data_IF_931415271183
#
_entry.id   IF_931415271183
#
_cell.length_a   1.000
_cell.length_b   1.000
_cell.length_c   1.000
_cell.angle_alpha   90.00
_cell.angle_beta   90.00
_cell.angle_gamma   90.00
#
_symmetry.space_group_name_H-M   'P 1'
#
loop_
_entity.id
_entity.type
_entity.pdbx_description
1 polymer ?
#
# COMPACT_ATOMS: atom_id res chain seq x y z
N UNK A 1 -10.50 4.21 6.96
CA UNK A 1 -9.46 3.51 7.89
C UNK A 1 -8.71 5.17 7.61
N UNK A 2 -8.52 5.20 9.02
CA UNK A 2 -7.08 5.89 9.21
C UNK A 2 -6.05 5.31 10.42
N UNK A 3 -5.00 5.04 10.33
CA UNK A 3 -4.58 4.13 11.47
C UNK A 3 -3.04 4.90 11.53
N UNK A 4 -2.27 4.99 12.41
CA UNK A 4 -1.03 5.29 12.86
C UNK A 4 0.14 4.66 13.70
N UNK A 5 0.94 3.86 13.87
CA UNK A 5 1.53 2.82 14.74
C UNK A 5 2.21 3.36 15.75
N UNK A 6 1.82 3.70 16.81
CA UNK A 6 1.82 4.04 17.83
C UNK A 6 2.74 3.97 18.73
N UNK A 7 3.57 2.75 18.86
CA UNK A 7 4.59 2.26 19.49
C UNK A 7 5.76 0.99 19.72
N UNK A 8 6.52 0.62 20.15
CA UNK A 8 7.24 -1.02 19.72
C UNK A 8 6.13 -1.63 20.49
N UNK A 9 5.21 -1.69 21.00
CA UNK A 9 4.19 -2.67 22.23
C UNK A 9 3.20 -3.32 20.67
N UNK A 10 2.88 -2.17 20.00
CA UNK A 10 1.85 -2.50 18.64
C UNK A 10 2.01 -3.21 17.62
N UNK A 11 3.19 -2.68 17.49
CA UNK A 11 4.23 -3.56 16.49
C UNK A 11 4.67 -4.91 16.72
N UNK A 12 4.83 -5.27 18.22
CA UNK A 12 5.12 -6.44 18.66
C UNK A 12 3.92 -7.45 18.40
N UNK A 13 2.73 -6.74 19.22
CA UNK A 13 1.43 -7.68 18.68
C UNK A 13 1.06 -8.11 17.74
N UNK A 14 1.48 -7.00 16.27
CA UNK A 14 1.23 -7.05 14.97
C UNK A 14 2.24 -8.58 14.36
N UNK A 15 3.52 -8.55 15.16
CA UNK A 15 4.45 -9.66 14.69
C UNK A 15 3.98 -10.97 15.25
N UNK A 16 3.70 -11.46 16.34
CA UNK A 16 3.31 -12.10 17.08
C UNK A 16 2.13 -12.65 16.48
N UNK A 17 0.98 -11.81 15.79
CA UNK A 17 -0.28 -12.24 14.94
C UNK A 17 -0.10 -13.07 13.56
N UNK A 18 1.09 -12.25 13.28
CA UNK A 18 1.47 -12.44 11.66
C UNK A 18 2.09 -14.02 11.96
N UNK A 19 2.88 -14.01 12.91
CA UNK A 19 3.95 -15.39 12.73
C UNK A 19 2.42 -16.69 13.61
N UNK A 20 2.09 -16.13 14.67
CA UNK A 20 0.62 -17.51 14.89
C UNK A 20 0.01 -18.05 13.66
N UNK A 21 -0.37 -17.15 12.91
CA UNK A 21 -1.15 -17.34 11.38
C UNK A 21 0.03 -17.17 10.22
N UNK A 22 1.56 -17.86 10.90
CA UNK A 22 2.29 -18.16 9.62
C UNK A 22 2.51 -17.92 8.20
N UNK A 23 2.17 -16.23 8.65
CA UNK A 23 2.28 -15.46 7.20
C UNK A 23 3.94 -15.07 7.25
N UNK A 24 4.15 -14.66 6.22
CA UNK A 24 5.70 -14.36 5.89
C UNK A 24 5.63 -13.04 6.39
N UNK A 25 7.27 -12.74 7.53
CA UNK A 25 7.17 -11.96 7.99
C UNK A 25 8.24 -10.77 6.59
N UNK A 26 8.20 -9.51 6.99
CA UNK A 26 9.23 -8.89 6.50
C UNK A 26 10.24 -8.46 7.23
N UNK A 27 11.35 -8.61 6.09
CA UNK A 27 13.04 -8.48 7.24
C UNK A 27 13.11 -7.40 7.60
N UNK A 28 12.70 -6.29 7.31
CA UNK A 28 12.62 -4.78 8.25
C UNK A 28 11.31 -4.95 9.22
N UNK A 29 11.34 -5.18 10.67
CA UNK A 29 10.21 -5.25 11.62
C UNK A 29 9.38 -4.52 11.45
N UNK A 30 9.61 -3.26 11.22
CA UNK A 30 8.49 -2.55 11.52
C UNK A 30 7.63 -2.38 10.35
N UNK A 31 8.18 -3.15 9.16
CA UNK A 31 7.08 -2.91 7.94
C UNK A 31 6.36 -4.33 8.22
N UNK A 32 6.27 -5.25 8.94
CA UNK A 32 5.02 -5.73 9.78
C UNK A 32 3.81 -5.32 9.95
N UNK A 33 3.63 -3.93 10.31
CA UNK A 33 3.00 -3.50 10.68
C UNK A 33 2.08 -2.99 9.26
N UNK A 34 2.55 -2.18 8.60
CA UNK A 34 2.52 -2.01 6.89
C UNK A 34 1.53 -3.36 6.68
N UNK A 35 1.79 -4.83 6.49
CA UNK A 35 0.91 -6.17 6.33
C UNK A 35 0.02 -6.70 6.71
N UNK A 36 -0.05 -6.03 8.71
CA UNK A 36 -0.89 -6.22 9.52
C UNK A 36 -1.72 -5.65 9.17
N UNK A 37 -1.81 -4.32 8.94
CA UNK A 37 -3.12 -2.91 8.61
C UNK A 37 -3.74 -3.89 7.35
N UNK A 38 -2.94 -3.86 6.53
CA UNK A 38 -3.20 -4.36 4.85
C UNK A 38 -4.33 -5.35 5.41
N UNK A 39 -4.18 -6.43 5.96
CA UNK A 39 -5.18 -7.47 6.28
C UNK A 39 -6.62 -6.39 6.45
N UNK A 40 -6.73 -5.87 6.80
CA UNK A 40 -7.98 -4.87 7.11
C UNK A 40 -8.66 -4.42 5.89
N UNK A 41 -8.03 -4.26 4.62
CA UNK A 41 -7.97 -3.86 3.36
C UNK A 41 -8.46 -5.04 2.27
N UNK A 42 -8.24 -6.16 2.60
CA UNK A 42 -8.45 -7.10 2.21
C UNK A 42 -9.54 -8.00 2.58
N UNK A 43 -10.22 -7.70 4.18
CA UNK A 43 -11.33 -8.00 4.29
C UNK A 43 -12.77 -7.88 2.88
N UNK A 44 -13.66 -8.85 3.16
CA UNK A 44 -14.30 -8.93 1.62
C UNK A 44 -14.16 -8.80 0.25
N UNK A 45 -12.52 -8.91 0.10
CA UNK A 45 -12.23 -9.36 -1.12
C UNK A 45 -12.44 -11.23 -1.67
N UNK A 46 -12.66 -11.11 -2.57
CA UNK A 46 -12.33 -12.76 -3.21
C UNK A 46 -11.11 -13.28 -3.38
N UNK A 47 -10.66 -14.53 -3.13
CA UNK A 47 -9.51 -15.07 -3.53
C UNK A 47 -8.94 -14.54 -5.26
N UNK A 48 -9.89 -14.48 -6.31
CA UNK A 48 -9.63 -14.19 -7.46
C UNK A 48 -9.70 -12.47 -7.77
N UNK A 49 -9.85 -11.87 -6.68
CA UNK A 49 -9.74 -10.23 -6.96
C UNK A 49 -8.70 -9.76 -7.53
N UNK A 50 -8.79 -8.73 -8.63
CA UNK A 50 -7.62 -8.32 -9.17
C UNK A 50 -6.79 -7.12 -8.18
N UNK A 51 -5.18 -7.18 -7.70
CA UNK A 51 -5.18 -6.54 -6.87
C UNK A 51 -3.66 -5.92 -7.45
N UNK A 52 -3.42 -4.82 -7.23
CA UNK A 52 -2.15 -4.47 -7.78
C UNK A 52 -1.08 -3.43 -6.48
N UNK A 53 0.04 -3.86 -6.66
CA UNK A 53 0.58 -3.32 -5.59
C UNK A 53 1.66 -1.88 -6.40
N UNK A 54 1.67 -1.08 -6.38
CA UNK A 54 1.64 0.31 -6.89
C UNK A 54 3.13 0.59 -6.11
N UNK A 55 4.34 0.28 -6.76
CA UNK A 55 5.76 0.33 -6.20
C UNK A 55 6.48 -0.87 -5.61
N UNK A 56 6.28 -2.40 -6.18
CA UNK A 56 6.02 -3.74 -5.62
C UNK A 56 7.16 -3.66 -5.29
N UNK A 57 8.51 -2.71 -5.54
CA UNK A 57 10.14 -3.22 -5.19
C UNK A 57 10.45 -4.61 -5.25
N UNK A 58 10.54 -5.32 -4.03
CA UNK A 58 11.08 -6.64 -3.91
C UNK A 58 10.19 -7.60 -4.18
N UNK A 59 9.00 -7.66 -4.57
CA UNK A 59 7.70 -8.00 -4.22
C UNK A 59 7.12 -8.91 -3.13
N UNK A 60 7.60 -8.01 -1.26
CA UNK A 60 7.32 -8.68 -0.91
C UNK A 60 6.02 -8.55 -0.16
N UNK A 61 5.16 -7.95 -0.51
CA UNK A 61 3.61 -7.32 -0.49
C UNK A 61 2.91 -8.63 -1.09
N UNK A 62 3.65 -8.93 -2.23
CA UNK A 62 2.81 -9.92 -3.61
C UNK A 62 2.78 -11.38 -2.92
N UNK A 63 4.23 -11.49 -2.59
CA UNK A 63 4.29 -12.93 -1.90
C UNK A 63 3.12 -12.90 -0.53
N UNK A 64 3.46 -11.66 0.46
CA UNK A 64 2.45 -11.93 1.55
C UNK A 64 1.10 -12.17 0.78
N UNK A 65 0.38 -11.20 0.05
CA UNK A 65 -0.85 -11.33 -0.37
C UNK A 65 -1.36 -13.09 -1.42
N UNK A 66 -0.35 -13.69 -2.39
CA UNK A 66 0.05 -14.91 -2.62
C UNK A 66 -0.20 -16.11 -1.22
N UNK A 67 -0.02 -15.95 0.32
CA UNK A 67 0.25 -16.42 1.01
C UNK A 67 -1.04 -16.75 1.45
N UNK A 68 -1.63 -15.30 1.46
CA UNK A 68 -2.97 -15.12 2.06
C UNK A 68 -4.23 -15.99 1.00
N UNK A 69 -3.89 -16.30 -0.75
CA UNK A 69 -4.90 -17.32 -0.77
C UNK A 69 -5.14 -16.31 -2.58
N UNK A 70 -4.53 -14.89 -2.60
CA UNK A 70 -5.02 -14.03 -3.60
C UNK A 70 -4.30 -14.85 -4.54
N UNK A 71 -4.99 -14.63 -6.10
CA UNK A 71 -4.35 -15.20 -7.45
C UNK A 71 -3.58 -14.16 -8.43
N UNK A 72 -4.72 -13.24 -8.40
CA UNK A 72 -4.88 -12.10 -9.32
C UNK A 72 -3.46 -10.99 -9.12
N UNK A 73 -2.55 -11.52 -9.11
CA UNK A 73 -1.65 -10.37 -8.05
C UNK A 73 -1.12 -9.65 -9.44
N UNK A 74 -0.76 -8.21 -9.69
CA UNK A 74 0.36 -7.59 -9.93
C UNK A 74 1.24 -6.36 -9.75
N UNK A 75 1.99 -6.32 -9.86
CA UNK A 75 3.15 -5.12 -9.66
C UNK A 75 3.41 -4.41 -10.58
N UNK A 76 3.92 -3.12 -9.94
CA UNK A 76 4.32 -2.51 -10.59
C UNK A 76 5.53 -1.21 -9.89
N UNK A 77 6.44 -1.28 -10.76
CA UNK A 77 7.45 -0.78 -10.28
C UNK A 77 8.71 0.09 -11.38
N UNK A 78 9.04 1.06 -11.40
CA UNK A 78 10.21 1.92 -12.03
C UNK A 78 11.50 0.77 -12.08
N UNK A 79 11.61 0.04 -11.30
CA UNK A 79 12.71 -0.80 -11.75
C UNK A 79 12.32 -2.06 -11.06
N UNK A 80 12.62 -2.85 -11.75
CA UNK A 80 12.27 -4.70 -11.82
C UNK A 80 13.84 -5.09 -11.01
N UNK A 81 13.61 -5.27 -9.65
CA UNK A 81 14.81 -5.80 -8.93
C UNK A 81 15.37 -7.23 -8.93
N UNK A 82 16.64 -8.03 -9.32
CA UNK A 82 17.16 -9.17 -8.95
C UNK A 82 16.00 -9.94 -7.85
N UNK A 83 16.14 -9.70 -7.01
CA UNK A 83 15.76 -10.44 -5.78
C UNK A 83 14.12 -10.53 -6.11
N UNK A 84 13.44 -9.52 -6.36
CA UNK A 84 11.95 -10.00 -7.21
C UNK A 84 11.77 -11.44 -7.78
N UNK A 85 12.81 -11.14 -8.87
CA UNK A 85 12.60 -12.14 -10.23
C UNK A 85 13.49 -13.30 -9.46
N UNK A 86 14.33 -13.44 -8.76
CA UNK A 86 14.98 -14.30 -8.13
C UNK A 86 13.99 -15.29 -6.84
N UNK A 87 12.94 -14.29 -6.41
CA UNK A 87 11.55 -14.40 -5.93
C UNK A 87 10.36 -15.11 -6.21
N UNK A 88 10.17 -15.05 -7.48
CA UNK A 88 9.39 -15.63 -8.63
C UNK A 88 9.75 -16.96 -8.72
N UNK A 89 11.20 -17.02 -9.77
CA UNK A 89 11.70 -18.36 -10.13
C UNK A 89 11.48 -19.39 -8.89
N UNK A 90 11.89 -19.05 -7.57
CA UNK A 90 12.18 -19.69 -6.51
C UNK A 90 10.47 -20.21 -6.14
N UNK A 91 9.56 -19.33 -6.64
CA UNK A 91 8.16 -19.40 -5.84
C UNK A 91 7.72 -20.45 -7.34
N UNK A 92 8.21 -20.95 -9.01
CA UNK A 92 7.73 -21.69 -9.40
C UNK A 92 8.41 -22.47 -9.41
N UNK A 93 9.97 -22.91 -8.96
CA UNK A 93 10.35 -23.82 -8.86
C UNK A 93 9.70 -24.90 -7.60
N UNK A 94 9.56 -24.52 -6.11
CA UNK A 94 9.26 -24.85 -5.26
C UNK A 94 7.39 -25.59 -5.54
N UNK A 95 6.56 -24.61 -6.26
CA UNK A 95 5.28 -25.39 -6.04
C UNK A 95 5.10 -25.94 -7.97
N UNK A 96 6.36 -26.32 -8.50
CA UNK A 96 6.22 -26.59 -10.11
C UNK A 96 5.20 -25.98 -10.53
N UNK A 97 5.34 -24.24 -10.63
CA UNK A 97 4.29 -23.59 -11.48
C UNK A 97 4.55 -23.69 -12.49
N UNK A 98 3.98 -23.63 -13.89
CA UNK A 98 4.74 -23.06 -15.31
C UNK A 98 4.18 -21.88 -15.24
N UNK A 99 3.47 -21.08 -14.69
CA UNK A 99 3.39 -19.52 -15.06
C UNK A 99 3.83 -18.49 -13.75
N UNK A 100 4.57 -17.57 -13.25
CA UNK A 100 4.80 -16.79 -12.46
C UNK A 100 3.45 -16.32 -11.49
N UNK A 101 3.73 -16.43 -10.49
CA UNK A 101 2.69 -16.96 -9.19
C UNK A 101 2.32 -14.93 -9.27
N UNK A 102 2.68 -13.94 -9.94
CA UNK A 102 1.86 -12.41 -10.16
C UNK A 102 2.29 -12.60 -11.21
N UNK A 103 1.90 -11.02 -12.00
CA UNK A 103 2.30 -10.09 -13.06
C UNK A 103 3.17 -8.98 -12.61
N UNK A 104 4.32 -8.74 -13.33
CA UNK A 104 5.24 -7.64 -12.79
C UNK A 104 5.25 -6.65 -14.14
N UNK A 105 4.72 -5.44 -14.06
CA UNK A 105 4.97 -4.13 -14.89
C UNK A 105 6.55 -3.78 -13.99
N UNK A 106 6.94 -2.93 -15.76
CA UNK A 106 7.87 -2.27 -15.37
C UNK A 106 7.35 -0.52 -16.20
N UNK A 107 7.70 -0.05 -15.24
CA UNK A 107 6.78 1.70 -14.85
C UNK A 107 6.69 2.18 -14.30
N UNK A 108 6.02 3.85 -14.18
CA UNK A 108 5.66 4.93 -13.24
C UNK A 108 4.57 4.19 -12.58
N UNK A 109 3.97 4.39 -11.34
CA UNK A 109 2.71 4.44 -10.99
C UNK A 109 2.00 5.49 -10.79
N UNK A 110 2.47 6.59 -11.74
CA UNK A 110 1.69 7.60 -12.08
C UNK A 110 1.66 7.91 -13.41
N UNK A 111 1.09 7.64 -14.32
CA UNK A 111 0.44 7.22 -15.47
C UNK A 111 0.33 5.54 -15.81
N UNK A 112 0.46 5.01 -15.46
CA UNK A 112 0.04 3.57 -15.21
C UNK A 112 -0.24 2.77 -16.92
N UNK A 113 0.30 1.66 -17.26
CA UNK A 113 -0.33 1.52 -18.71
C UNK A 113 -1.32 0.39 -17.87
N UNK A 114 -1.76 0.42 -16.58
CA UNK A 114 -2.95 -0.57 -16.38
C UNK A 114 -4.17 -0.13 -16.80
N UNK A 115 -4.93 -1.34 -17.14
CA UNK A 115 -6.77 -0.43 -17.99
C UNK A 115 -7.19 0.26 -16.95
N UNK A 116 -8.22 0.80 -17.36
CA UNK A 116 -9.18 1.65 -16.57
C UNK A 116 -10.15 0.71 -15.81
N UNK A 117 -10.57 0.81 -15.15
CA UNK A 117 -11.54 0.15 -14.13
C UNK A 117 -11.22 -1.40 -13.61
N UNK A 118 -10.24 -1.82 -13.59
CA UNK A 118 -9.53 -3.36 -13.81
C UNK A 118 -9.49 -4.14 -12.78
N UNK A 119 -8.83 -3.08 -11.61
CA UNK A 119 -8.46 -3.47 -10.33
C UNK A 119 -9.63 -3.33 -8.95
N UNK A 120 -9.41 -4.08 -7.94
CA UNK A 120 -10.35 -4.09 -7.31
C UNK A 120 -10.01 -3.84 -5.69
N UNK A 121 -8.11 -3.93 -6.04
CA UNK A 121 -7.59 -2.88 -4.64
C UNK A 121 -6.14 -2.60 -5.18
N UNK A 122 -6.19 -1.48 -4.87
CA UNK A 122 -4.76 -0.88 -5.46
C UNK A 122 -3.82 -0.63 -3.89
N UNK A 123 -2.66 -1.25 -3.85
CA UNK A 123 -1.39 -1.05 -2.72
C UNK A 123 -0.60 -0.03 -3.09
N UNK A 124 -0.38 1.20 -2.42
CA UNK A 124 0.78 1.70 -2.09
C UNK A 124 1.88 1.94 -0.47
N UNK A 125 2.63 0.51 -0.56
CA UNK A 125 3.28 0.67 0.71
C UNK A 125 4.61 1.36 0.70
N UNK A 126 4.69 1.92 1.30
CA UNK A 126 5.98 3.20 1.91
C UNK A 126 6.50 3.48 -0.07
N UNK A 127 5.97 3.86 -0.71
CA UNK A 127 6.24 4.47 -1.41
C UNK A 127 6.29 5.73 -2.21
N UNK A 128 4.84 6.63 -1.49
CA UNK A 128 4.30 7.60 -2.15
C UNK A 128 5.64 8.71 -1.39
N UNK A 129 6.80 8.48 -0.33
CA UNK A 129 7.67 9.17 0.44
C UNK A 129 8.55 9.38 -0.55
N UNK A 130 8.53 8.65 -1.83
CA UNK A 130 10.06 8.91 -2.40
C UNK A 130 9.76 9.61 -3.63
N UNK A 131 8.97 10.52 -3.32
CA UNK A 131 9.31 11.66 -4.76
C UNK A 131 8.39 11.66 -5.72
N UNK A 132 7.43 10.72 -5.19
CA UNK A 132 5.50 10.49 -5.86
C UNK A 132 4.97 11.90 -6.41
N UNK A 133 4.51 12.41 -7.24
CA UNK A 133 3.71 13.35 -7.61
C UNK A 133 1.96 12.86 -7.07
N UNK A 134 2.26 13.51 -5.59
CA UNK A 134 0.84 12.55 -5.29
C UNK A 134 -0.72 12.67 -6.17
N UNK A 135 -0.74 13.97 -6.55
CA UNK A 135 -2.10 13.79 -7.05
C UNK A 135 -1.81 13.22 -8.82
N UNK A 136 -1.25 13.01 -9.59
CA UNK A 136 -0.84 12.30 -10.62
C UNK A 136 -0.93 10.62 -10.09
N UNK A 137 -0.54 10.26 -9.03
CA UNK A 137 -0.49 9.04 -8.28
C UNK A 137 -2.31 8.60 -8.47
N UNK A 138 -2.76 9.85 -7.14
CA UNK A 138 -4.29 9.24 -6.56
C UNK A 138 -4.93 9.16 -8.39
N UNK A 139 -5.12 10.32 -9.47
CA UNK A 139 -5.34 10.59 -10.51
C UNK A 139 -5.92 9.00 -11.34
N UNK A 140 -4.56 8.31 -11.29
CA UNK A 140 -3.99 7.02 -12.27
C UNK A 140 -4.55 6.28 -10.66
N UNK A 141 -4.37 5.82 -9.94
CA UNK A 141 -5.06 5.35 -9.17
C UNK A 141 -6.67 4.98 -9.05
N UNK A 142 -7.44 6.04 -9.26
CA UNK A 142 -8.71 6.52 -9.12
C UNK A 142 -9.34 5.94 -10.73
N UNK A 143 -8.49 6.06 -11.89
CA UNK A 143 -8.83 5.63 -12.88
C UNK A 143 -8.51 3.99 -13.12
N UNK A 144 -7.74 3.26 -12.65
CA UNK A 144 -7.53 1.73 -12.54
C UNK A 144 -8.35 1.22 -12.09
N UNK A 145 -8.86 1.73 -10.59
CA UNK A 145 -9.76 1.17 -9.86
C UNK A 145 -11.24 1.00 -10.45
N UNK A 146 -11.64 -0.21 -10.19
CA UNK A 146 -13.23 -0.16 -10.52
C UNK A 146 -13.79 0.47 -9.32
N UNK A 147 -15.24 0.69 -10.08
CA UNK A 147 -16.40 1.44 -8.88
C UNK A 147 -16.52 0.60 -7.69
N UNK A 148 -16.65 0.78 -6.53
CA UNK A 148 -16.46 0.16 -5.30
C UNK A 148 -15.19 -0.38 -5.05
N UNK A 149 -14.47 0.16 -5.39
CA UNK A 149 -12.85 -0.47 -5.07
C UNK A 149 -11.90 0.39 -4.49
N UNK A 150 -10.95 -0.19 -3.56
CA UNK A 150 -10.17 0.49 -2.25
C UNK A 150 -8.57 0.79 -3.50
N UNK A 151 -8.22 2.12 -2.80
CA UNK A 151 -6.88 2.16 -2.36
C UNK A 151 -6.61 2.14 -1.29
N UNK A 152 -5.26 1.13 -0.84
CA UNK A 152 -4.73 1.17 0.95
C UNK A 152 -3.07 1.72 0.45
N UNK A 153 -2.78 3.09 1.20
CA UNK A 153 -1.68 3.51 1.24
C UNK A 153 -0.87 3.34 2.71
N UNK A 154 0.22 3.02 2.86
CA UNK A 154 0.92 3.51 3.81
C UNK A 154 2.32 4.40 3.37
N UNK A 155 2.80 5.05 4.74
CA UNK A 155 3.64 6.12 4.25
C UNK A 155 4.60 6.44 5.51
N UNK A 156 5.66 6.70 5.28
CA UNK A 156 6.58 7.60 7.05
C UNK A 156 5.94 8.39 7.29
N UNK A 157 5.46 8.50 8.43
CA UNK A 157 4.73 9.63 8.93
C UNK A 157 5.05 10.29 10.35
N UNK A 158 5.18 11.48 10.43
CA UNK A 158 4.91 12.37 12.11
C UNK A 158 3.76 12.91 11.75
N UNK A 159 3.67 13.87 13.06
CA UNK A 159 3.08 14.53 13.32
C UNK A 159 3.21 16.01 13.09
N UNK A 160 4.23 16.66 13.56
CA UNK A 160 5.02 17.84 13.25
C UNK A 160 5.96 17.81 11.66
N UNK A 161 6.26 18.46 11.40
CA UNK A 161 7.12 18.64 10.18
C UNK A 161 8.59 18.27 10.79
N UNK A 162 9.02 16.81 9.95
CA UNK A 162 10.04 16.71 9.85
C UNK A 162 11.41 17.52 8.63
N UNK A 163 12.18 18.05 8.96
CA UNK A 163 13.28 18.55 7.96
C UNK A 163 14.14 17.09 7.31
N UNK A 164 13.64 16.66 5.79
CA UNK A 164 15.00 15.86 5.65
C UNK A 164 15.69 16.67 4.75
N UNK A 165 16.68 16.17 5.15
CA UNK A 165 18.06 17.00 4.40
C UNK A 165 17.58 16.22 2.91
N UNK A 166 18.01 17.38 1.95
CA UNK A 166 17.88 16.80 0.10
C UNK A 166 19.01 16.10 -0.15
N UNK A 167 20.26 15.54 0.86
CA UNK A 167 21.01 14.38 0.51
C UNK A 167 20.59 13.13 0.79
N UNK A 168 19.44 13.37 1.69
CA UNK A 168 19.14 11.98 2.20
C UNK A 168 18.33 10.89 1.08
N UNK A 169 18.77 9.80 0.35
CA UNK A 169 17.66 9.32 -1.14
C UNK A 169 17.83 8.17 -0.27
N UNK A 170 16.52 7.46 -0.59
CA UNK A 170 16.31 5.65 -0.35
C UNK A 170 16.04 5.62 -1.93
N UNK A 171 16.58 4.32 -2.28
CA UNK A 171 16.92 3.64 -3.75
C UNK A 171 17.29 4.82 -4.89
N UNK A 172 17.80 5.68 -4.49
CA UNK A 172 18.71 6.89 -5.18
C UNK A 172 17.26 8.02 -5.68
N UNK A 173 16.19 8.29 -4.83
CA UNK A 173 15.76 8.77 -5.11
C UNK A 173 14.64 9.86 -3.47
N UNK A 174 14.46 10.98 -4.31
CA UNK A 174 14.28 11.63 -2.59
C UNK A 174 13.41 11.09 -1.95
N UNK A 175 13.77 11.14 -0.44
CA UNK A 175 12.72 10.65 0.76
C UNK A 175 12.17 12.12 1.44
N UNK A 176 10.94 11.63 2.07
CA UNK A 176 10.25 12.71 2.76
C UNK A 176 9.42 11.89 4.21
N UNK A 177 9.52 12.42 5.33
CA UNK A 177 8.32 12.10 6.04
C UNK A 177 7.37 13.64 5.95
N UNK A 178 6.13 12.43 5.65
CA UNK A 178 4.39 12.66 5.88
C UNK A 178 4.63 13.49 7.19
N UNK A 179 4.18 15.22 7.42
CA UNK A 179 3.57 15.57 8.49
C UNK A 179 1.95 15.56 8.38
N UNK A 180 0.86 15.89 9.05
CA UNK A 180 -0.50 16.31 9.34
C UNK A 180 -0.65 16.77 7.81
N UNK A 181 -0.34 17.71 7.82
CA UNK A 181 -0.65 18.99 6.77
C UNK A 181 -0.57 18.33 5.56
N UNK A 182 0.41 17.75 5.36
CA UNK A 182 0.48 16.56 3.67
C UNK A 182 -0.30 15.75 3.76
N UNK A 183 -0.40 15.01 5.16
CA UNK A 183 -1.98 13.87 4.51
C UNK A 183 -2.89 14.23 4.72
N UNK A 184 -3.42 15.77 5.26
CA UNK A 184 -4.71 16.40 4.91
C UNK A 184 -4.74 16.97 3.76
N UNK A 185 -3.41 17.72 2.95
CA UNK A 185 -3.69 17.74 1.68
C UNK A 185 -3.79 16.80 0.27
N UNK A 186 -3.39 15.64 0.95
CA UNK A 186 -3.68 14.32 0.00
C UNK A 186 -4.83 13.72 0.48
N UNK A 187 -5.63 13.76 1.21
CA UNK A 187 -6.71 13.61 1.78
C UNK A 187 -7.98 14.60 0.97
N UNK A 188 -7.66 15.81 1.42
CA UNK A 188 -8.64 16.77 -0.02
C UNK A 188 -8.39 16.53 -1.43
N UNK A 189 -6.89 16.29 -1.54
CA UNK A 189 -6.59 15.57 -2.92
C UNK A 189 -7.22 14.39 -3.74
N UNK A 190 -7.53 13.39 -2.89
CA UNK A 190 -8.25 12.61 -3.34
C UNK A 190 -9.87 12.76 -2.90
N UNK A 191 -10.12 13.51 -2.43
CA UNK A 191 -11.86 13.76 -2.02
C UNK A 191 -12.13 14.69 -3.38
N UNK A 192 -11.26 15.28 -4.23
CA UNK A 192 -11.49 16.53 -4.79
C UNK A 192 -11.14 15.21 -6.28
N UNK A 193 -10.78 14.39 -6.57
CA UNK A 193 -10.36 13.00 -7.63
C UNK A 193 -11.81 12.67 -7.73
N UNK A 194 -12.74 12.37 -5.96
CA UNK A 194 -13.32 11.50 -6.46
C UNK A 194 -13.63 10.40 -5.29
N UNK A 195 -12.50 9.92 -4.54
CA UNK A 195 -12.67 9.36 -3.95
C UNK A 195 -13.02 10.18 -2.15
N UNK A 196 -13.76 8.77 -1.88
CA UNK A 196 -14.47 8.93 -0.15
C UNK A 196 -13.11 8.62 0.57
N UNK A 197 -12.63 9.15 1.67
CA UNK A 197 -12.12 8.92 2.57
C UNK A 197 -13.23 8.05 3.50
N UNK A 198 -12.40 6.81 4.60
CA UNK A 198 -13.51 5.98 5.08
C UNK A 198 -13.22 6.65 6.83
N UNK A 199 -12.55 7.94 7.05
CA UNK A 199 -12.81 8.27 8.21
C UNK A 199 -11.58 9.85 7.78
N UNK A 200 -12.00 10.76 8.75
CA UNK A 200 -11.95 12.23 8.48
C UNK A 200 -11.03 12.41 9.64
N UNK A 201 -10.67 11.61 10.91
CA UNK A 201 -9.49 12.20 11.65
C UNK A 201 -8.57 11.46 11.76
N UNK A 202 -7.37 12.20 11.45
CA UNK A 202 -5.79 11.42 11.78
C UNK A 202 -5.75 11.24 13.18
N UNK A 203 -5.46 10.17 13.41
CA UNK A 203 -5.44 10.28 14.97
C UNK A 203 -3.81 10.99 15.60
N UNK A 204 -3.60 11.06 16.28
CA UNK A 204 -2.31 11.26 17.37
C UNK A 204 -1.12 10.36 17.01
N UNK A 205 0.15 10.93 17.11
CA UNK A 205 1.10 10.05 17.15
C UNK A 205 1.59 10.13 18.74
N UNK A 206 1.78 8.64 19.28
CA UNK A 206 2.04 8.50 20.46
C UNK A 206 4.01 8.59 20.73
N UNK A 207 4.46 7.83 19.76
CA UNK A 207 5.69 7.40 19.81
C UNK A 207 6.14 7.25 18.19
N UNK A 208 7.39 6.91 18.17
CA UNK A 208 8.03 7.27 16.77
C UNK A 208 9.19 5.89 17.17
N UNK A 209 8.75 4.50 16.50
CA UNK A 209 9.60 3.30 16.85
C UNK A 209 10.21 2.74 15.71
N UNK A 210 10.34 4.21 14.71
CA UNK A 210 10.92 3.84 13.44
C UNK A 210 12.15 4.94 13.31
N UNK A 211 13.39 4.26 13.35
CA UNK A 211 14.54 5.30 13.18
C UNK A 211 15.73 5.16 12.44
N UNK A 212 15.68 6.28 11.09
CA UNK A 212 16.36 5.88 9.56
C UNK A 212 17.42 7.18 9.63
N UNK A 213 18.53 7.20 9.04
CA UNK A 213 18.99 8.48 8.46
C UNK A 213 19.02 9.23 9.90
N UNK A 214 19.18 8.83 11.05
CA UNK A 214 19.36 9.69 12.29
C UNK A 214 17.91 10.29 12.41
N UNK A 215 16.68 9.89 11.74
CA UNK A 215 15.20 10.69 12.32
C UNK A 215 14.60 9.83 13.02
N UNK A 216 13.79 10.45 13.57
CA UNK A 216 12.78 9.42 14.41
C UNK A 216 11.10 9.58 13.75
N UNK A 217 10.42 8.43 13.49
CA UNK A 217 9.21 8.58 12.77
C UNK A 217 8.33 7.52 13.61
N UNK A 218 7.05 7.46 12.76
CA UNK A 218 6.08 6.19 12.60
C UNK A 218 5.81 5.79 10.74
N UNK A 219 4.66 5.33 11.21
CA UNK A 219 4.10 5.13 9.87
C UNK A 219 2.54 5.36 10.25
N UNK A 220 1.84 5.87 8.71
CA UNK A 220 0.40 6.14 8.55
C UNK A 220 -0.25 5.14 7.58
N UNK A 221 -1.51 4.16 8.04
CA UNK A 221 -2.07 3.76 6.69
C UNK A 221 -3.45 4.48 6.40
N UNK A 222 -3.55 4.78 5.09
CA UNK A 222 -4.99 5.12 4.49
C UNK A 222 -5.68 4.44 3.65
N UNK A 223 -6.92 3.98 4.21
CA UNK A 223 -8.12 3.49 3.54
C UNK A 223 -8.97 4.47 2.58
N UNK A 224 -8.48 4.31 1.23
CA UNK A 224 -9.92 5.06 0.57
C UNK A 224 -10.47 4.71 -0.26
N UNK A 225 -11.65 4.60 -0.59
CA UNK A 225 -12.49 3.93 -1.18
C UNK A 225 -13.05 4.81 -2.92
N UNK A 226 -13.10 4.08 -4.21
CA UNK A 226 -13.81 5.02 -5.05
C UNK A 226 -15.57 4.84 -4.84
N UNK A 227 -16.26 5.09 -4.95
CA UNK A 227 -17.64 5.24 -4.60
C UNK A 227 -18.22 3.97 -6.23
N UNK A 228 -19.15 3.28 -5.79
CA UNK A 228 -19.97 2.69 -6.70
C UNK A 228 -20.55 3.04 -7.67
N UNK A 229 -20.56 2.67 -9.18
CA UNK A 229 -21.51 3.13 -9.50
C UNK A 229 -23.03 3.48 -9.78
N UNK A 230 -23.33 4.75 -10.18
CA UNK A 230 -24.56 5.53 -9.50
C UNK A 230 -26.03 4.19 -10.05
N UNK A 231 -25.74 2.95 -11.07
CA UNK A 231 -26.58 2.03 -10.78
C UNK A 231 -26.75 1.32 -10.47
N UNK A 232 -25.90 0.75 -9.27
CA UNK A 232 -25.74 -0.50 -8.48
C UNK A 232 -26.90 0.03 -6.99
N UNK A 233 -27.14 1.35 -6.76
CA UNK A 233 -27.84 1.93 -5.68
C UNK A 233 -28.70 1.93 -5.63
N UNK A 234 -29.90 1.37 -6.60
CA UNK A 234 -30.97 1.16 -6.88
C UNK A 234 -31.53 -0.11 -6.32
N UNK A 235 -30.45 -0.97 -6.20
CA UNK A 235 -31.39 -2.54 -6.22
C UNK A 235 -31.11 -3.28 -4.48
N UNK A 236 -30.33 -2.32 -3.91
CA UNK A 236 -30.31 -3.19 -2.48
C UNK A 236 -31.29 -2.44 -1.30
N UNK A 237 -32.58 -2.18 -1.91
CA UNK A 237 -33.20 -0.92 -1.12
C UNK A 237 -34.61 -1.40 -1.08
N UNK A 238 -34.71 -2.46 -1.75
CA UNK A 238 -36.00 -3.41 -2.27
C UNK A 238 -36.23 -4.67 -1.92
N UNK A 239 -35.90 -5.07 -0.69
CA UNK A 239 -36.28 -6.55 0.05
C UNK A 239 -36.41 -6.39 1.44
#
# INVERSE_FOLDING_TARGET
MISVLQDWRELGDCIETLQRDKLPLHSTPQKNWDHFILRKALSQLEPGAPIADLGCGHGLTLEFLRRLGFENLLGIDLSISWRLRAREALTMYRERRLKPPYRILRGSISGSSIPASSISLALSISTIEHGVDVDRFLADTFRILEPGARLFITTDYWGEKVKVSDSIRAFGLPWRIFDRDRISRLLDSAARIGFEPSENSIPACSGAPVVWQGLAYTFIALLLRKPPSRSETHLSNGR
#
